data_IF_979923521166
#
_entry.id   IF_979923521166
#
_cell.length_a   1.000
_cell.length_b   1.000
_cell.length_c   1.000
_cell.angle_alpha   90.00
_cell.angle_beta   90.00
_cell.angle_gamma   90.00
#
_symmetry.space_group_name_H-M   'P 1'
#
loop_
_entity.id
_entity.type
_entity.pdbx_description
1 polymer ?
#
# COMPACT_ATOMS: atom_id res chain seq x y z
N UNK A 1 -1.40 5.65 -20.35
CA UNK A 1 -0.94 3.83 -19.19
C UNK A 1 0.36 3.61 -18.30
N UNK A 2 -0.13 4.06 -16.71
CA UNK A 2 0.94 4.33 -15.84
C UNK A 2 1.08 2.74 -15.50
N UNK A 3 2.64 1.81 -16.23
CA UNK A 3 2.98 0.88 -15.69
C UNK A 3 3.32 0.78 -14.41
N UNK A 4 2.41 0.13 -13.92
CA UNK A 4 2.53 -0.25 -11.86
C UNK A 4 3.37 -1.59 -12.43
N UNK A 5 4.68 -1.45 -12.03
CA UNK A 5 5.29 -2.30 -12.24
C UNK A 5 5.09 -3.53 -11.21
N UNK A 6 4.88 -4.81 -11.20
CA UNK A 6 4.77 -5.60 -10.47
C UNK A 6 4.99 -7.47 -11.21
N UNK A 7 6.09 -7.31 -10.98
CA UNK A 7 6.71 -8.74 -11.17
C UNK A 7 8.30 -8.77 -10.48
N UNK A 8 8.50 -8.63 -9.40
CA UNK A 8 9.91 -9.16 -8.63
C UNK A 8 10.57 -8.87 -7.68
N UNK A 9 10.40 -7.45 -7.56
CA UNK A 9 10.91 -6.39 -6.47
C UNK A 9 10.13 -6.51 -5.16
N UNK A 10 10.49 -6.89 -4.17
CA UNK A 10 10.06 -6.45 -2.81
C UNK A 10 9.79 -4.67 -2.89
N UNK A 11 9.15 -4.13 -2.17
CA UNK A 11 9.57 -2.95 -2.08
C UNK A 11 10.19 -2.85 -1.06
N UNK A 12 11.33 -1.63 -1.36
CA UNK A 12 12.72 -1.70 0.07
C UNK A 12 11.77 -0.84 1.34
N UNK A 13 12.86 -0.82 1.91
CA UNK A 13 12.25 -0.55 3.10
C UNK A 13 11.58 1.05 3.54
N UNK A 14 12.12 1.54 2.69
CA UNK A 14 11.79 3.37 2.73
C UNK A 14 10.75 3.52 1.57
N UNK A 15 10.15 2.53 0.80
CA UNK A 15 8.75 2.39 -0.10
C UNK A 15 7.88 2.17 0.75
N UNK A 16 8.00 1.21 1.94
CA UNK A 16 7.24 0.61 3.05
C UNK A 16 7.09 1.47 3.93
N UNK A 17 8.08 2.45 4.43
CA UNK A 17 7.79 3.54 5.16
C UNK A 17 6.92 4.80 4.47
N UNK A 18 7.57 5.00 3.28
CA UNK A 18 6.39 6.08 2.38
C UNK A 18 5.05 5.13 2.83
N UNK A 19 4.50 4.07 2.75
CA UNK A 19 3.17 3.25 1.89
C UNK A 19 2.21 4.06 3.15
N UNK A 20 3.31 3.40 4.67
CA UNK A 20 3.11 3.44 6.08
C UNK A 20 2.33 5.06 6.41
N UNK A 21 3.16 6.03 5.99
CA UNK A 21 3.36 7.15 6.24
C UNK A 21 2.13 7.70 5.68
N UNK A 22 1.77 7.88 3.95
CA UNK A 22 0.89 8.19 3.23
C UNK A 22 -0.88 7.74 3.45
N UNK A 23 -0.48 6.29 4.63
CA UNK A 23 -1.63 5.85 4.90
C UNK A 23 -2.48 6.41 6.37
N UNK A 24 -1.11 6.33 6.95
CA UNK A 24 -1.41 7.12 8.21
C UNK A 24 -1.71 8.83 8.28
N UNK A 25 -1.76 9.24 6.98
CA UNK A 25 -2.15 10.51 6.46
C UNK A 25 -3.95 10.36 6.20
N UNK A 26 -4.31 9.28 5.83
CA UNK A 26 -5.47 8.74 5.27
C UNK A 26 -5.77 8.81 3.93
N UNK A 27 -4.79 8.74 3.40
CA UNK A 27 -5.09 8.24 2.05
C UNK A 27 -5.31 7.04 1.91
N UNK A 28 -6.04 6.76 0.31
CA UNK A 28 -6.14 4.96 0.02
C UNK A 28 -5.23 4.05 -0.22
N UNK A 29 -5.06 3.16 0.12
CA UNK A 29 -4.24 2.20 -0.49
C UNK A 29 -3.89 2.19 -2.07
N UNK A 30 -5.10 2.75 -3.05
CA UNK A 30 -4.88 2.60 -4.12
C UNK A 30 -4.12 3.97 -4.71
N UNK A 31 -4.31 4.93 -4.13
CA UNK A 31 -3.60 6.42 -4.25
C UNK A 31 -2.21 6.11 -3.15
N UNK A 32 -1.72 5.23 -2.51
CA UNK A 32 -0.74 5.27 -1.71
C UNK A 32 -0.07 3.96 -3.20
N UNK A 33 -1.04 3.06 -3.58
CA UNK A 33 0.03 2.77 -4.35
C UNK A 33 0.50 3.50 -6.01
N UNK A 34 -0.68 3.88 -6.69
CA UNK A 34 -0.33 5.07 -7.65
C UNK A 34 0.53 5.71 -7.78
N UNK A 35 0.88 6.60 -6.02
CA UNK A 35 1.98 6.76 -5.95
C UNK A 35 3.46 6.68 -6.19
N UNK A 36 3.45 5.42 -5.03
CA UNK A 36 4.85 4.46 -4.94
C UNK A 36 4.91 3.35 -6.27
N UNK A 37 4.10 3.45 -7.36
CA UNK A 37 4.11 2.75 -8.32
C UNK A 37 3.64 0.99 -7.87
N UNK A 38 3.16 0.48 -7.23
CA UNK A 38 2.65 -0.90 -6.41
C UNK A 38 0.97 -0.93 -6.47
N UNK A 39 0.52 -2.08 -6.78
CA UNK A 39 -0.96 -2.29 -6.72
C UNK A 39 -1.43 -2.17 -4.86
N UNK A 40 -2.54 -1.87 -5.02
CA UNK A 40 -3.08 -1.64 -3.45
C UNK A 40 -3.06 -2.97 -2.93
N UNK A 41 -3.18 -4.35 -3.35
CA UNK A 41 -3.07 -5.42 -2.93
C UNK A 41 -1.39 -5.01 -2.59
N UNK A 42 -0.01 -5.13 -3.26
CA UNK A 42 0.70 -5.09 -2.64
C UNK A 42 1.23 -3.88 -1.71
N UNK A 43 0.65 -2.74 -1.70
CA UNK A 43 0.71 -2.03 -0.47
C UNK A 43 -0.02 -2.91 0.71
N UNK A 44 -1.23 -3.29 0.96
CA UNK A 44 -2.04 -3.77 1.60
C UNK A 44 -0.88 -5.37 2.22
N UNK A 45 -0.21 -6.05 1.59
CA UNK A 45 0.67 -7.19 1.75
C UNK A 45 1.97 -6.75 2.87
N UNK A 46 2.49 -5.34 2.73
CA UNK A 46 4.17 -4.67 2.84
C UNK A 46 3.21 -4.30 4.19
N UNK A 47 2.15 -3.15 4.33
CA UNK A 47 1.59 -2.64 5.77
C UNK A 47 1.46 -3.92 6.66
N UNK A 48 0.89 -4.32 5.86
CA UNK A 48 0.54 -6.01 7.05
C UNK A 48 2.01 -6.79 8.07
N UNK A 49 3.04 -6.95 6.53
CA UNK A 49 4.20 -6.89 7.34
C UNK A 49 4.98 -6.64 7.50
N UNK A 50 4.55 -5.44 7.99
CA UNK A 50 5.13 -3.81 8.93
C UNK A 50 4.45 -3.79 10.15
N UNK A 51 3.42 -5.04 10.19
CA UNK A 51 2.41 -4.61 11.67
C UNK A 51 1.63 -3.36 11.67
N UNK A 52 1.39 -2.99 10.53
CA UNK A 52 0.69 -1.76 10.71
C UNK A 52 -0.95 -2.14 10.71
N UNK A 53 -1.59 -1.52 11.30
CA UNK A 53 -2.83 -1.97 11.48
C UNK A 53 -3.64 -1.58 10.62
N UNK A 54 -4.39 -2.21 9.23
CA UNK A 54 -4.97 -2.17 8.48
C UNK A 54 -6.23 -1.27 9.06
N UNK A 55 -6.70 -0.55 8.88
CA UNK A 55 -8.06 0.48 9.04
C UNK A 55 -8.80 -0.15 7.76
N UNK A 56 -9.66 -0.82 7.70
CA UNK A 56 -10.11 -1.96 6.87
C UNK A 56 -10.81 -0.61 6.28
N UNK A 57 -10.98 -0.18 5.28
CA UNK A 57 -10.78 0.59 4.08
C UNK A 57 -12.76 -0.04 3.16
N UNK A 58 -12.92 -0.95 3.86
CA UNK A 58 -14.10 -1.05 3.23
C UNK A 58 -14.84 -1.86 4.27
N UNK A 59 -16.02 -0.86 5.32
CA UNK A 59 -17.20 -1.47 5.49
C UNK A 59 -17.68 -2.13 4.60
N UNK A 60 -17.61 -3.72 4.02
CA UNK A 60 -17.97 -4.57 3.80
C UNK A 60 -18.31 -5.40 5.32
N UNK A 61 -19.43 -5.08 5.50
CA UNK A 61 -20.48 -6.08 6.35
C UNK A 61 -20.75 -7.14 4.96
N UNK A 62 -20.16 -8.22 5.79
CA UNK A 62 -20.64 -9.43 4.47
C UNK A 62 -21.22 -10.20 6.14
#
# INVERSE_FOLDING_TARGET
>A
DRGVRLRGEQPSPEQVLEMCRRYEQGESLARVGAKVGFNASTVRTNLLRAGVALRDPHGRER
#
